data_IF_927964814268
#
_entry.id   IF_927964814268
#
_cell.length_a   1.000
_cell.length_b   1.000
_cell.length_c   1.000
_cell.angle_alpha   90.00
_cell.angle_beta   90.00
_cell.angle_gamma   90.00
#
_symmetry.space_group_name_H-M   'P 1'
#
loop_
_entity.id
_entity.type
_entity.pdbx_description
1 polymer ?
#
# COMPACT_ATOMS: atom_id res chain seq x y z
N UNK A 1 1.56 -4.17 19.46
CA UNK A 1 2.10 -5.61 18.35
C UNK A 1 3.63 -5.16 18.15
N UNK A 2 4.48 -5.46 18.10
CA UNK A 2 5.78 -4.94 17.22
C UNK A 2 5.60 -5.18 15.87
N UNK A 3 5.55 -4.43 15.30
CA UNK A 3 5.35 -4.00 13.50
C UNK A 3 7.17 -4.49 12.90
N UNK A 4 7.47 -5.13 12.09
CA UNK A 4 8.77 -5.08 11.22
C UNK A 4 8.26 -4.87 9.81
N UNK A 5 8.71 -4.01 9.17
CA UNK A 5 8.82 -3.59 7.92
C UNK A 5 9.50 -4.25 7.27
N UNK A 6 9.01 -5.03 5.79
CA UNK A 6 9.65 -5.97 5.00
C UNK A 6 9.81 -5.37 3.65
N UNK A 7 8.60 -4.60 2.97
CA UNK A 7 8.52 -4.23 2.22
C UNK A 7 8.14 -2.26 2.12
N UNK A 8 8.75 -1.53 0.78
CA UNK A 8 8.36 -0.16 1.16
C UNK A 8 8.40 0.04 -0.98
N UNK A 9 7.24 0.38 -0.94
CA UNK A 9 7.52 0.73 -1.97
C UNK A 9 6.62 2.34 -2.53
N UNK A 10 7.03 3.09 -3.17
CA UNK A 10 6.76 4.62 -3.48
C UNK A 10 6.18 5.02 -5.15
N UNK A 11 5.31 5.72 -5.20
CA UNK A 11 5.32 5.98 -6.50
C UNK A 11 4.73 7.70 -6.36
N UNK A 12 4.91 8.66 -7.31
CA UNK A 12 3.90 10.27 -6.99
C UNK A 12 3.04 9.85 -7.98
N UNK A 13 2.43 10.94 -8.01
CA UNK A 13 0.70 11.61 -8.52
C UNK A 13 1.36 12.88 -8.59
N UNK A 14 1.00 13.44 -10.14
CA UNK A 14 1.07 14.56 -10.30
C UNK A 14 -0.41 15.16 -10.12
N UNK A 15 -0.85 15.72 -8.91
CA UNK A 15 -2.15 16.12 -8.54
C UNK A 15 -2.01 16.22 -6.72
N UNK A 16 -3.51 17.17 -6.29
CA UNK A 16 -3.11 17.64 -4.85
C UNK A 16 -4.00 16.31 -4.39
N UNK A 17 -3.14 16.08 -2.92
CA UNK A 17 -2.86 15.08 -1.99
C UNK A 17 -4.72 14.68 -1.46
N UNK A 18 -5.46 15.44 -1.53
CA UNK A 18 -7.09 15.13 -1.56
C UNK A 18 -7.45 14.50 -2.30
N UNK A 19 -7.37 14.47 -3.85
CA UNK A 19 -7.50 13.75 -4.70
C UNK A 19 -7.52 12.63 -5.18
N UNK A 20 -6.01 12.49 -4.51
CA UNK A 20 -5.13 11.00 -4.26
C UNK A 20 -5.37 10.53 -3.45
N UNK A 21 -5.93 10.94 -2.19
CA UNK A 21 -6.64 10.22 -1.15
C UNK A 21 -7.84 9.78 -1.33
N UNK A 22 -8.60 10.58 -1.88
CA UNK A 22 -9.88 10.54 -2.50
C UNK A 22 -9.89 8.85 -2.81
N UNK A 23 -9.10 8.89 -4.27
CA UNK A 23 -9.17 7.53 -4.73
C UNK A 23 -8.27 6.40 -4.70
N UNK A 24 -7.46 6.51 -3.44
CA UNK A 24 -7.45 5.26 -2.50
C UNK A 24 -8.45 4.92 -1.89
N UNK A 25 -8.96 5.80 -1.10
CA UNK A 25 -10.44 5.67 -0.71
C UNK A 25 -11.26 4.61 -1.24
N UNK A 26 -11.58 5.33 -2.44
CA UNK A 26 -12.70 4.77 -3.25
C UNK A 26 -12.31 3.55 -3.96
N UNK A 27 -10.77 3.02 -4.12
CA UNK A 27 -9.74 1.81 -4.82
C UNK A 27 -10.27 0.56 -3.47
N UNK A 28 -10.25 1.60 -2.72
CA UNK A 28 -10.30 0.23 -1.17
C UNK A 28 -9.37 -0.62 -1.32
N UNK A 29 -8.78 -1.50 -0.23
CA UNK A 29 -7.82 -2.58 -0.62
C UNK A 29 -8.62 -3.60 -0.64
N UNK A 30 -7.94 -4.86 -0.56
CA UNK A 30 -8.67 -6.00 -1.33
C UNK A 30 -9.55 -6.73 -0.77
N UNK A 31 -10.23 -7.59 -1.51
CA UNK A 31 -11.51 -8.11 -0.74
C UNK A 31 -11.40 -9.52 0.09
N UNK A 32 -12.10 -9.83 1.72
CA UNK A 32 -11.72 -10.69 2.67
C UNK A 32 -10.80 -10.47 3.47
N UNK A 33 -10.07 -9.47 3.68
CA UNK A 33 -8.84 -8.94 4.43
C UNK A 33 -9.80 -8.30 5.69
N UNK A 34 -9.12 -8.12 7.09
CA UNK A 34 -9.47 -7.01 7.35
C UNK A 34 -8.78 -5.79 7.36
N UNK A 35 -9.59 -4.73 7.11
CA UNK A 35 -9.19 -2.93 7.03
C UNK A 35 -9.82 -2.27 8.23
N UNK A 36 -8.62 -1.51 7.97
CA UNK A 36 -8.67 -0.33 8.91
C UNK A 36 -8.47 1.00 8.43
N UNK A 37 -9.40 2.12 8.23
CA UNK A 37 -8.99 3.31 7.31
C UNK A 37 -9.28 4.50 7.86
N UNK A 38 -8.04 5.28 8.28
CA UNK A 38 -7.93 6.53 8.86
C UNK A 38 -7.83 7.51 7.73
N UNK A 39 -8.99 8.02 7.76
CA UNK A 39 -9.04 9.48 6.73
C UNK A 39 -8.16 10.49 7.36
N UNK A 40 -7.79 10.92 8.58
CA UNK A 40 -7.16 11.73 8.97
C UNK A 40 -5.94 11.99 8.94
N UNK A 41 -5.24 10.86 8.69
CA UNK A 41 -3.64 10.27 8.39
C UNK A 41 -3.70 9.75 6.73
N UNK A 42 -5.24 9.93 6.20
CA UNK A 42 -4.70 9.47 4.72
C UNK A 42 -4.23 8.04 4.79
N UNK A 43 -4.91 7.16 5.24
CA UNK A 43 -4.16 5.62 5.82
C UNK A 43 -5.15 4.58 5.66
N UNK A 44 -4.91 3.96 4.93
CA UNK A 44 -5.65 2.04 4.81
C UNK A 44 -4.39 1.05 5.31
N UNK A 45 -5.16 0.78 6.36
CA UNK A 45 -4.33 -0.55 6.77
C UNK A 45 -5.22 -1.65 6.57
N UNK A 46 -4.59 -3.11 6.25
CA UNK A 46 -5.30 -3.76 5.96
C UNK A 46 -4.43 -5.49 6.54
N UNK A 47 -4.64 -6.38 6.97
CA UNK A 47 -4.31 -7.78 7.32
C UNK A 47 -4.97 -8.81 7.08
N UNK A 48 -3.84 -10.08 6.83
CA UNK A 48 -4.65 -11.42 6.48
C UNK A 48 -4.99 -11.77 7.95
N UNK A 49 -5.31 -13.04 8.45
CA UNK A 49 -5.58 -13.76 9.68
C UNK A 49 -4.22 -13.57 10.52
N UNK A 50 -2.63 -13.53 10.05
CA UNK A 50 -1.90 -13.84 11.21
C UNK A 50 -0.72 -13.69 10.49
N UNK A 51 -0.25 -13.23 9.94
CA UNK A 51 0.80 -13.30 9.63
C UNK A 51 1.50 -11.56 8.96
N UNK A 52 1.33 -10.71 7.86
CA UNK A 52 1.02 -9.32 7.70
C UNK A 52 0.10 -8.17 7.34
N UNK A 53 0.32 -7.36 7.31
CA UNK A 53 -0.25 -6.06 7.42
C UNK A 53 0.50 -5.32 6.46
N UNK A 54 -0.91 -4.87 5.31
CA UNK A 54 -0.20 -4.07 4.07
C UNK A 54 -0.69 -2.44 4.99
N UNK A 55 -0.12 -1.53 4.49
CA UNK A 55 -0.55 -0.07 5.25
C UNK A 55 -0.49 0.76 3.61
N UNK A 56 -1.44 1.19 3.14
CA UNK A 56 -1.41 1.91 1.81
C UNK A 56 -1.64 3.33 2.65
N UNK A 57 -0.30 4.55 2.27
CA UNK A 57 -0.93 5.78 2.64
C UNK A 57 -1.02 7.06 1.99
N UNK A 58 -1.76 8.22 1.67
CA UNK A 58 -1.10 9.41 0.85
C UNK A 58 -0.21 10.30 1.72
N UNK A 59 0.85 10.92 1.03
CA UNK A 59 1.52 11.97 1.71
C UNK A 59 1.61 12.96 0.80
N UNK A 60 1.90 14.40 1.38
CA UNK A 60 2.33 15.66 0.55
C UNK A 60 3.61 15.62 -0.19
N UNK A 61 3.83 15.75 -1.18
CA UNK A 61 4.90 15.88 -2.01
C UNK A 61 5.17 17.17 -3.25
N UNK A 62 6.57 18.00 -3.20
CA UNK A 62 6.31 18.62 -4.14
C UNK A 62 5.55 18.97 -5.87
N UNK A 63 5.62 17.52 -5.75
CA UNK A 63 5.06 17.47 -7.36
C UNK A 63 3.65 16.95 -7.24
N UNK A 64 2.97 17.15 -6.30
CA UNK A 64 1.10 16.55 -5.67
C UNK A 64 1.59 15.35 -4.87
N UNK A 65 1.41 14.11 -5.02
CA UNK A 65 0.99 13.17 -4.04
C UNK A 65 2.12 11.87 -3.82
N UNK A 66 2.40 11.58 -2.56
CA UNK A 66 3.47 10.66 -2.45
C UNK A 66 2.30 9.31 -2.31
N UNK A 67 2.01 8.40 -2.98
CA UNK A 67 1.73 7.21 -2.53
C UNK A 67 2.64 6.32 -1.94
N UNK A 68 1.99 5.49 -0.97
CA UNK A 68 3.51 4.55 0.22
C UNK A 68 2.74 3.82 0.22
N UNK A 69 3.40 2.39 -0.14
CA UNK A 69 2.59 1.22 0.17
C UNK A 69 3.62 0.31 0.99
N UNK A 70 3.50 0.23 2.05
CA UNK A 70 4.34 -0.93 3.48
C UNK A 70 3.63 -2.10 3.58
N UNK A 71 4.68 -3.12 3.70
CA UNK A 71 4.22 -4.47 4.10
C UNK A 71 4.98 -4.78 5.17
N UNK A 72 3.78 -4.86 6.58
CA UNK A 72 4.98 -5.49 7.81
C UNK A 72 4.41 -6.45 8.01
N UNK A 73 5.83 -7.18 8.38
CA UNK A 73 5.36 -8.69 9.29
C UNK A 73 4.58 -7.89 10.59
N UNK A 74 3.59 -9.10 10.93
CA UNK A 74 2.99 -8.91 12.30
C UNK A 74 2.69 -10.38 13.45
N UNK A 75 3.74 -11.35 12.94
CA UNK A 75 3.62 -12.91 13.10
C UNK A 75 4.20 -12.39 14.54
N UNK A 76 3.44 -13.02 15.54
CA UNK A 76 4.06 -13.43 16.45
C UNK A 76 5.60 -14.39 16.96
N UNK A 77 6.56 -14.00 17.24
CA UNK A 77 8.20 -14.44 17.75
C UNK A 77 8.09 -16.05 17.35
N UNK A 78 8.62 -16.81 16.80
CA UNK A 78 8.60 -18.40 16.71
C UNK A 78 7.65 -18.82 15.69
N UNK A 79 7.30 -17.91 14.64
CA UNK A 79 6.30 -18.24 13.00
C UNK A 79 6.98 -17.95 11.90
N UNK A 80 7.99 -18.34 12.04
CA UNK A 80 9.15 -17.91 10.52
C UNK A 80 8.56 -19.15 9.67
N UNK A 81 7.92 -20.21 9.95
CA UNK A 81 7.56 -21.38 8.95
C UNK A 81 6.82 -20.49 7.64
N UNK A 82 6.09 -19.56 7.60
CA UNK A 82 5.50 -19.18 6.63
C UNK A 82 6.64 -18.05 5.81
N UNK A 83 7.93 -17.69 6.33
CA UNK A 83 9.09 -17.29 6.09
C UNK A 83 9.99 -18.12 5.21
N UNK A 84 9.91 -19.28 5.87
CA UNK A 84 10.85 -20.47 4.78
C UNK A 84 9.97 -21.11 3.67
N UNK A 85 8.66 -20.96 3.52
CA UNK A 85 7.87 -20.63 2.36
C UNK A 85 8.36 -19.59 0.73
N UNK A 86 9.65 -19.17 1.34
CA UNK A 86 10.07 -17.62 0.39
C UNK A 86 10.59 -18.14 -0.81
N UNK A 87 10.22 -19.32 -1.37
CA UNK A 87 9.79 -18.88 -3.12
C UNK A 87 8.97 -17.80 -3.30
N UNK A 88 7.98 -17.40 -2.19
CA UNK A 88 7.41 -16.09 -2.48
C UNK A 88 7.96 -14.47 -2.93
N UNK A 89 9.12 -14.46 -2.23
CA UNK A 89 9.91 -13.20 -2.03
C UNK A 89 10.99 -12.93 -3.21
N UNK A 90 11.38 -13.88 -3.91
CA UNK A 90 12.07 -13.67 -5.48
C UNK A 90 11.07 -13.03 -6.64
N UNK A 91 11.22 -12.30 -6.83
CA UNK A 91 10.16 -11.25 -7.82
C UNK A 91 9.50 -10.77 -6.94
N UNK A 92 8.81 -10.90 -5.79
CA UNK A 92 7.93 -10.47 -4.87
C UNK A 92 7.85 -8.20 -4.81
N UNK A 93 9.24 -8.25 -4.53
CA UNK A 93 9.84 -6.60 -4.33
C UNK A 93 9.01 -6.17 -6.06
N UNK A 94 9.69 -6.80 -7.04
CA UNK A 94 9.90 -6.67 -8.60
C UNK A 94 7.96 -5.92 -9.05
N UNK A 95 7.26 -7.36 -8.14
CA UNK A 95 5.41 -7.08 -8.43
C UNK A 95 5.01 -6.16 -8.00
N UNK A 96 5.48 -5.97 -6.57
CA UNK A 96 5.32 -4.70 -5.92
C UNK A 96 5.20 -3.34 -6.43
N UNK A 97 6.81 -2.96 -6.98
CA UNK A 97 7.11 -2.11 -7.82
C UNK A 97 6.10 -1.70 -9.18
N UNK A 98 5.86 -2.78 -9.70
CA UNK A 98 5.02 -3.00 -11.20
C UNK A 98 3.76 -2.19 -10.43
N UNK A 99 2.96 -3.16 -9.67
CA UNK A 99 1.80 -2.74 -9.24
C UNK A 99 2.00 -1.47 -8.87
N UNK A 100 2.70 -0.61 -7.99
CA UNK A 100 2.49 0.41 -7.82
C UNK A 100 2.62 1.56 -9.06
N UNK A 101 3.74 1.30 -10.04
CA UNK A 101 3.48 2.03 -11.13
C UNK A 101 2.21 1.80 -12.00
N UNK A 102 1.58 1.15 -12.40
CA UNK A 102 0.26 0.34 -12.68
C UNK A 102 -0.98 1.44 -11.81
N UNK A 103 -0.69 1.70 -10.38
CA UNK A 103 -1.45 2.25 -9.53
C UNK A 103 -1.37 3.81 -9.50
N UNK A 104 -0.42 4.11 -10.28
CA UNK A 104 0.16 5.54 -10.24
C UNK A 104 -0.43 6.23 -11.48
N UNK A 105 0.01 5.35 -12.69
CA UNK A 105 -0.84 5.45 -14.16
C UNK A 105 -2.04 5.27 -13.94
N UNK A 106 -3.09 4.55 -13.52
CA UNK A 106 -4.42 4.49 -13.16
C UNK A 106 -5.27 5.84 -12.42
N UNK A 107 -4.21 6.50 -11.42
CA UNK A 107 -4.57 7.65 -10.56
C UNK A 107 -4.58 8.43 -11.37
N UNK A 108 -3.54 8.85 -12.45
CA UNK A 108 -2.97 10.26 -13.00
C UNK A 108 -4.08 9.89 -14.08
N UNK A 109 -4.94 8.81 -14.66
CA UNK A 109 -5.59 9.18 -15.89
C UNK A 109 -6.82 9.44 -15.80
N UNK A 110 -7.29 8.44 -14.35
CA UNK A 110 -8.73 9.21 -13.69
C UNK A 110 -8.90 10.71 -13.34
N UNK A 111 -7.58 11.14 -12.74
CA UNK A 111 -7.75 12.57 -12.59
C UNK A 111 -7.57 13.74 -13.79
N UNK A 112 -6.73 13.08 -14.71
CA UNK A 112 -7.15 14.12 -16.28
C UNK A 112 -8.28 13.83 -16.94
N UNK A 113 -9.38 12.64 -16.44
CA UNK A 113 -10.38 12.67 -17.26
C UNK A 113 -11.37 13.27 -16.46
N UNK A 114 -11.00 14.15 -15.56
CA UNK A 114 -12.44 14.84 -14.35
C UNK A 114 -12.11 15.80 -14.16
N UNK A 115 -10.97 16.84 -14.90
CA UNK A 115 -10.78 17.86 -15.28
C UNK A 115 -11.40 18.77 -16.66
#
# INVERSE_FOLDING_TARGET
MRKRLLFEVTGVVNAPVEKVAELMFASGPPSGVHTDADRATNTISYWGNWWYRGEDSVEEHPDGARLVHRVYNIAPQGNWAAYLANKLFIGYRATLERSMRDRVADYQAKLDYSG
#
